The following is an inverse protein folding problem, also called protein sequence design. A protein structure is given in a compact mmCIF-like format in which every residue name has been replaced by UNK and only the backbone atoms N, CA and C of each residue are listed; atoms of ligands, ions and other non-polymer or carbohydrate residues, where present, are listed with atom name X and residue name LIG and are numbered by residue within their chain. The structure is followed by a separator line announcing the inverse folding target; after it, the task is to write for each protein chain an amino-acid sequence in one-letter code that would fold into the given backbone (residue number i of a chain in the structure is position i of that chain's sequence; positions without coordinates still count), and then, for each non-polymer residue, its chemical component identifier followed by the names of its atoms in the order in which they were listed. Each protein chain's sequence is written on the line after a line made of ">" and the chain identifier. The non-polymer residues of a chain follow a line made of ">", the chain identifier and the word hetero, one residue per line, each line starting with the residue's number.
data_IF_600243159775
#
_entry.id   IF_600243159775
#
_cell.length_a   1.000
_cell.length_b   1.000
_cell.length_c   1.000
_cell.angle_alpha   90.00
_cell.angle_beta   90.00
_cell.angle_gamma   90.00
#
_symmetry.space_group_name_H-M   'P 1'
#
loop_
_entity.id
_entity.type
_entity.pdbx_description
1 polymer ?
#
# COMPACT_ATOMS: atom_id res chain seq x y z
N UNK A 1 -5.72 21.98 17.17
CA UNK A 1 -3.86 21.93 16.85
C UNK A 1 -3.83 22.72 15.76
N UNK A 2 -3.69 23.83 15.66
CA UNK A 2 -3.24 24.95 14.73
C UNK A 2 -1.89 24.04 13.55
N UNK A 3 -1.82 24.62 12.67
CA UNK A 3 -0.31 24.51 11.89
C UNK A 3 0.80 24.23 12.29
N UNK A 4 1.06 25.67 13.48
CA UNK A 4 2.04 25.84 13.65
C UNK A 4 2.61 25.00 14.61
N UNK A 5 1.67 24.51 15.72
CA UNK A 5 1.76 23.19 16.85
C UNK A 5 1.94 22.27 16.18
N UNK A 6 1.63 21.43 15.44
CA UNK A 6 1.41 20.71 14.20
C UNK A 6 3.27 20.43 14.13
N UNK A 7 3.65 21.39 13.27
CA UNK A 7 4.79 21.25 12.96
C UNK A 7 5.75 21.39 13.64
N UNK A 8 5.83 22.01 14.66
CA UNK A 8 6.60 21.50 16.04
C UNK A 8 6.70 20.07 16.24
N UNK A 9 5.76 19.46 16.45
CA UNK A 9 5.56 18.12 16.70
C UNK A 9 6.33 17.19 15.42
N UNK A 10 6.69 17.41 13.94
CA UNK A 10 7.41 16.67 13.01
C UNK A 10 8.42 17.30 13.36
N UNK A 11 9.02 18.78 13.56
CA UNK A 11 10.21 19.23 13.93
C UNK A 11 11.17 18.53 14.94
N UNK A 12 10.37 17.77 15.45
CA UNK A 12 10.75 17.62 17.03
C UNK A 12 10.14 15.71 17.20
N UNK A 13 9.94 15.39 16.32
CA UNK A 13 9.06 14.01 15.79
C UNK A 13 10.09 12.93 16.30
N UNK A 14 11.25 12.71 16.44
CA UNK A 14 12.33 11.43 17.08
C UNK A 14 12.65 11.99 18.71
N UNK A 15 11.85 13.48 19.13
CA UNK A 15 12.40 13.56 20.65
C UNK A 15 11.14 12.87 21.60
N UNK A 16 9.88 12.54 20.48
CA UNK A 16 8.67 12.27 21.19
C UNK A 16 9.06 10.26 21.80
N UNK A 17 7.79 9.93 22.23
CA UNK A 17 7.69 8.80 22.87
C UNK A 17 7.29 7.82 21.25
N UNK A 18 8.28 6.97 20.48
CA UNK A 18 7.35 6.31 19.68
C UNK A 18 6.07 6.21 19.60
N UNK A 19 5.21 5.85 20.56
CA UNK A 19 3.82 6.19 20.42
C UNK A 19 3.02 6.98 19.69
N UNK A 20 3.84 8.21 20.66
CA UNK A 20 3.00 9.83 19.41
C UNK A 20 4.16 10.15 18.33
N UNK A 21 4.82 9.19 17.95
CA UNK A 21 5.71 9.07 16.61
C UNK A 21 4.73 8.42 15.67
N UNK A 22 4.05 7.56 15.65
CA UNK A 22 3.52 6.78 15.07
C UNK A 22 2.23 7.54 15.27
N UNK A 23 1.60 8.29 16.14
CA UNK A 23 0.25 9.03 16.01
C UNK A 23 0.34 10.28 15.27
N UNK A 24 1.48 11.29 14.87
CA UNK A 24 1.98 11.94 14.12
C UNK A 24 1.81 11.35 12.72
N UNK A 25 2.48 10.45 12.39
CA UNK A 25 2.78 10.01 11.00
C UNK A 25 1.00 9.80 10.72
N UNK A 26 0.64 9.07 11.66
CA UNK A 26 -1.26 8.54 11.32
C UNK A 26 -2.07 9.43 11.22
N UNK A 27 -1.66 11.05 11.51
CA UNK A 27 -2.52 12.49 11.81
C UNK A 27 -2.04 12.84 10.26
N UNK A 28 -0.81 13.01 9.78
CA UNK A 28 -0.41 13.38 8.64
C UNK A 28 -1.53 12.72 7.33
N UNK A 29 -1.98 11.62 7.34
CA UNK A 29 -2.52 10.56 6.34
C UNK A 29 -3.57 11.47 6.57
N UNK A 30 -4.46 10.79 7.61
CA UNK A 30 -6.07 11.07 8.25
C UNK A 30 -6.37 12.29 8.03
N UNK A 31 -5.51 13.15 8.43
CA UNK A 31 -5.80 14.72 8.42
C UNK A 31 -5.66 15.51 6.83
N UNK A 32 -4.99 14.16 5.95
CA UNK A 32 -4.44 15.17 4.42
C UNK A 32 -3.38 16.33 4.80
N UNK A 33 -2.45 15.83 5.51
CA UNK A 33 -1.38 17.25 5.59
C UNK A 33 -0.30 16.81 4.76
N UNK A 34 -1.19 17.73 3.30
CA UNK A 34 0.26 17.52 2.39
C UNK A 34 1.82 18.21 2.24
N UNK A 35 1.82 19.36 2.87
CA UNK A 35 2.67 19.77 3.00
C UNK A 35 3.99 18.94 3.87
N UNK A 36 3.44 17.96 4.64
CA UNK A 36 3.89 17.10 5.14
C UNK A 36 4.77 15.48 3.75
N UNK A 37 4.46 15.51 3.02
CA UNK A 37 4.58 14.12 1.94
C UNK A 37 6.06 14.28 2.32
N UNK A 38 6.75 15.06 2.23
CA UNK A 38 8.05 14.89 1.89
C UNK A 38 9.04 14.19 3.60
N UNK A 39 8.16 14.63 4.57
CA UNK A 39 8.85 13.72 5.19
C UNK A 39 8.21 12.37 5.78
N UNK A 40 6.77 12.01 5.04
CA UNK A 40 6.10 10.75 4.72
C UNK A 40 7.31 10.03 3.88
N UNK A 41 8.15 10.63 2.64
CA UNK A 41 8.99 9.65 1.82
C UNK A 41 10.22 9.51 2.44
N UNK A 42 10.88 10.40 3.51
CA UNK A 42 11.89 9.81 4.12
C UNK A 42 11.49 8.83 5.01
N UNK A 43 10.63 8.69 5.60
CA UNK A 43 9.85 7.99 6.36
C UNK A 43 10.07 6.83 6.12
N UNK A 44 9.76 6.27 4.29
CA UNK A 44 9.98 5.05 3.38
C UNK A 44 11.11 4.27 3.56
N UNK A 45 12.12 4.82 4.15
CA UNK A 45 13.82 4.68 4.17
C UNK A 45 14.00 4.29 5.07
N UNK A 46 13.13 4.71 6.36
CA UNK A 46 13.60 4.19 7.72
C UNK A 46 14.03 2.96 7.92
N UNK A 47 14.94 2.71 8.82
CA UNK A 47 15.29 1.47 9.29
C UNK A 47 14.49 0.54 9.83
N UNK A 48 13.68 0.63 10.69
CA UNK A 48 12.48 0.30 11.13
C UNK A 48 11.50 0.20 10.38
N UNK A 49 10.81 -0.72 10.47
CA UNK A 49 9.83 -1.46 9.44
C UNK A 49 7.99 -0.79 9.56
N UNK A 50 8.09 -0.31 10.51
CA UNK A 50 6.83 0.34 11.44
C UNK A 50 7.01 1.77 10.70
N UNK A 51 7.93 2.34 10.65
CA UNK A 51 7.65 3.65 10.45
C UNK A 51 7.44 3.68 8.60
N UNK A 52 8.25 2.92 7.93
CA UNK A 52 7.73 2.46 6.45
C UNK A 52 6.12 2.30 6.52
N UNK A 53 5.64 1.02 6.93
CA UNK A 53 3.89 0.68 6.82
C UNK A 53 3.06 1.77 7.25
N UNK A 54 3.74 2.54 8.08
CA UNK A 54 3.00 3.95 8.48
C UNK A 54 3.13 5.12 7.39
N UNK A 55 4.20 5.19 6.85
CA UNK A 55 4.43 6.34 5.94
C UNK A 55 3.35 5.86 4.27
N UNK A 56 3.72 4.31 4.06
CA UNK A 56 2.44 3.65 2.79
C UNK A 56 1.37 4.20 3.79
N UNK A 57 0.28 3.76 4.45
CA UNK A 57 -0.19 3.98 4.84
C UNK A 57 -1.04 5.35 4.80
N UNK A 58 -0.30 6.24 5.34
CA UNK A 58 0.03 7.60 5.39
C UNK A 58 -0.65 8.16 3.60
N UNK A 59 0.58 7.68 3.10
CA UNK A 59 0.00 8.24 1.56
C UNK A 59 -0.97 7.23 0.56
N UNK A 60 -1.34 6.16 1.12
CA UNK A 60 -2.73 5.57 0.49
C UNK A 60 -3.65 6.13 0.65
N UNK A 61 -3.62 6.72 2.36
CA UNK A 61 -5.10 7.90 2.33
C UNK A 61 -4.92 8.98 1.77
N UNK A 62 -4.19 9.23 1.52
CA UNK A 62 -3.39 10.65 0.79
C UNK A 62 -3.89 10.49 -0.62
N UNK A 63 -3.73 9.49 -1.46
CA UNK A 63 -3.38 8.88 -2.40
C UNK A 63 -2.03 9.53 -3.32
N UNK A 64 -1.05 9.86 -2.62
CA UNK A 64 -0.35 10.19 -3.47
C UNK A 64 0.52 9.26 -4.22
N UNK A 65 0.72 9.11 -5.36
CA UNK A 65 1.50 8.07 -6.38
C UNK A 65 2.89 8.48 -6.22
N UNK A 66 3.37 6.89 -5.95
CA UNK A 66 4.87 6.66 -6.04
C UNK A 66 5.23 5.94 -7.08
N UNK A 67 6.48 6.28 -8.16
CA UNK A 67 6.24 5.24 -9.11
C UNK A 67 7.37 4.03 -8.37
N UNK A 68 7.55 3.10 -9.37
CA UNK A 68 7.55 1.94 -10.05
C UNK A 68 8.71 1.98 -8.46
N UNK A 69 10.06 2.77 -9.24
CA UNK A 69 11.39 2.85 -8.56
C UNK A 69 11.24 2.53 -6.89
N UNK A 70 10.30 3.70 -6.17
CA UNK A 70 9.58 3.99 -5.27
C UNK A 70 9.31 2.66 -4.32
N UNK A 71 8.50 1.85 -5.36
CA UNK A 71 7.72 1.37 -4.54
C UNK A 71 8.58 -0.66 -4.29
N UNK A 72 9.48 -0.12 -5.36
CA UNK A 72 10.42 -1.55 -5.42
C UNK A 72 10.85 -2.38 -3.97
N UNK A 73 11.23 -1.77 -3.94
CA UNK A 73 11.47 -2.05 -2.09
C UNK A 73 10.36 -2.61 -1.10
N UNK A 74 9.46 -2.12 -1.19
CA UNK A 74 8.44 -2.66 -0.65
C UNK A 74 7.58 -3.48 -0.64
N UNK A 75 7.46 -3.73 -2.44
CA UNK A 75 6.82 -5.26 -2.62
C UNK A 75 7.74 -6.09 -1.92
N UNK A 76 8.71 -5.76 -2.16
CA UNK A 76 10.16 -7.33 -1.68
C UNK A 76 9.96 -7.14 -0.45
N UNK A 77 9.67 -6.65 0.24
CA UNK A 77 10.16 -6.22 1.63
C UNK A 77 9.96 -7.53 2.71
N UNK A 78 10.94 -7.74 3.24
CA UNK A 78 10.53 -9.56 4.62
C UNK A 78 9.48 -8.69 5.37
N UNK A 79 8.77 -8.03 5.97
CA UNK A 79 7.82 -7.19 6.81
C UNK A 79 6.55 -7.35 5.88
N UNK A 80 5.51 -8.35 5.71
CA UNK A 80 4.13 -8.24 4.97
C UNK A 80 3.33 -7.38 4.99
N UNK A 81 3.12 -6.65 5.85
CA UNK A 81 2.69 -5.64 6.23
C UNK A 81 3.03 -4.44 5.36
N UNK A 82 4.20 -4.00 5.38
CA UNK A 82 4.49 -3.13 4.15
C UNK A 82 4.63 -3.76 3.07
N UNK A 83 4.56 -5.01 2.27
CA UNK A 83 3.91 -5.49 0.99
C UNK A 83 2.48 -4.80 0.78
N UNK A 84 1.76 -5.23 1.98
CA UNK A 84 0.01 -5.20 2.14
C UNK A 84 -0.09 -3.68 1.62
N UNK A 85 0.74 -2.73 2.51
CA UNK A 85 0.88 -1.05 2.56
C UNK A 85 1.03 -1.03 1.08
N UNK A 86 1.66 -1.09 0.65
CA UNK A 86 2.29 -0.86 -1.00
C UNK A 86 1.04 -1.07 -1.85
N UNK A 87 0.75 -2.43 -1.63
CA UNK A 87 -0.50 -2.50 -2.78
C UNK A 87 -1.65 -1.76 -2.39
N UNK A 88 -2.00 -1.26 -1.22
CA UNK A 88 -3.14 -0.70 -0.73
C UNK A 88 -2.99 0.88 -1.78
N UNK A 89 -1.57 1.43 -1.33
CA UNK A 89 -1.04 2.62 -2.20
C UNK A 89 -1.77 2.35 -3.55
N UNK A 90 -1.14 1.19 -4.14
CA UNK A 90 -1.44 0.72 -5.90
C UNK A 90 -3.14 1.04 -5.95
N UNK A 91 -3.58 0.21 -4.63
CA UNK A 91 -5.38 -0.02 -5.25
C UNK A 91 -6.16 1.39 -5.19
N UNK A 92 -5.00 2.60 -4.60
CA UNK A 92 -5.55 4.03 -4.68
C UNK A 92 -5.43 4.61 -5.55
N UNK A 93 -4.27 4.70 -6.17
CA UNK A 93 -3.48 5.54 -7.02
C UNK A 93 -3.96 5.06 -8.51
N UNK A 94 -3.79 3.81 -8.55
CA UNK A 94 -4.52 3.06 -9.99
C UNK A 94 -3.40 3.41 -10.74
N UNK A 95 -2.34 3.05 -11.03
CA UNK A 95 -1.30 3.52 -12.13
C UNK A 95 -1.02 2.31 -12.51
N UNK A 96 -1.19 2.32 -14.07
CA UNK A 96 -1.09 1.47 -15.00
C UNK A 96 0.71 0.59 -14.90
N UNK A 97 1.76 1.52 -14.91
CA UNK A 97 2.39 0.63 -14.61
C UNK A 97 2.81 -0.43 -12.63
N UNK A 98 2.15 -0.53 -12.50
CA UNK A 98 2.34 -1.04 -11.04
C UNK A 98 1.28 -2.35 -11.15
N UNK A 99 0.56 -2.80 -12.59
CA UNK A 99 -0.02 -4.03 -12.76
C UNK A 99 1.06 -5.63 -13.05
N UNK A 100 2.19 -5.35 -13.45
CA UNK A 100 2.74 -6.51 -12.95
C UNK A 100 3.46 -6.89 -11.69
N UNK A 101 3.93 -5.43 -10.81
CA UNK A 101 4.57 -6.15 -9.82
C UNK A 101 2.93 -6.41 -8.51
N UNK A 102 2.00 -5.52 -8.65
CA UNK A 102 0.84 -6.17 -8.23
C UNK A 102 0.03 -7.86 -8.12
N UNK A 103 0.37 -8.20 -9.75
CA UNK A 103 0.49 -9.69 -10.42
C UNK A 103 1.38 -10.41 -9.85
N UNK A 104 2.67 -9.96 -9.45
CA UNK A 104 3.40 -10.99 -8.57
C UNK A 104 3.61 -11.14 -7.07
N UNK A 105 2.63 -10.20 -6.48
CA UNK A 105 2.23 -10.33 -5.39
C UNK A 105 0.95 -11.36 -5.10
N UNK A 106 0.65 -11.46 -5.91
CA UNK A 106 -0.21 -12.91 -6.10
C UNK A 106 -0.49 -13.84 -5.76
N UNK A 107 1.00 -13.90 -5.50
CA UNK A 107 1.85 -15.51 -5.58
C UNK A 107 2.00 -14.87 -3.91
N UNK A 108 2.21 -14.18 -3.26
CA UNK A 108 2.75 -13.71 -2.38
C UNK A 108 2.21 -15.25 -1.19
N UNK A 109 3.00 -15.18 -0.24
CA UNK A 109 3.31 -16.54 1.13
C UNK A 109 1.87 -16.09 1.74
N UNK A 110 1.51 -15.07 2.13
CA UNK A 110 0.80 -14.40 3.14
C UNK A 110 -0.57 -14.10 2.57
N UNK A 111 -1.72 -14.75 3.03
CA UNK A 111 -2.87 -14.40 2.42
C UNK A 111 -3.60 -13.10 2.48
N UNK A 112 -3.14 -12.42 3.04
CA UNK A 112 -3.55 -10.97 3.18
C UNK A 112 -3.33 -10.16 2.52
N UNK A 113 -1.71 -10.30 2.02
CA UNK A 113 -1.32 -10.05 1.04
C UNK A 113 -1.59 -10.90 -0.62
N UNK A 114 -1.93 -11.63 -0.81
CA UNK A 114 -2.46 -12.01 -2.02
C UNK A 114 -4.22 -11.53 -1.95
N UNK A 115 -4.97 -11.32 -1.04
CA UNK A 115 -6.06 -10.77 -1.29
C UNK A 115 -6.35 -9.20 -1.19
N UNK A 116 -5.24 -8.44 -0.83
CA UNK A 116 -4.80 -7.07 -1.24
C UNK A 116 -4.36 -6.80 -2.82
N UNK A 117 -3.82 -7.61 -3.49
CA UNK A 117 -3.23 -7.78 -4.35
C UNK A 117 -4.11 -7.88 -5.43
N UNK A 118 -5.12 -9.23 -5.27
CA UNK A 118 -6.68 -9.45 -6.18
C UNK A 118 -7.45 -7.89 -5.93
N UNK A 119 -7.82 -7.17 -4.41
CA UNK A 119 -8.39 -5.70 -4.25
C UNK A 119 -7.95 -5.47 -4.90
N UNK A 120 -6.45 -4.84 -5.48
CA UNK A 120 -5.94 -3.77 -6.28
C UNK A 120 -5.75 -4.16 -7.79
N UNK A 121 -5.72 -5.17 -8.12
CA UNK A 121 -6.11 -5.42 -9.52
C UNK A 121 -7.37 -4.81 -10.31
N UNK A 122 -8.57 -5.56 -9.47
CA UNK A 122 -9.95 -4.98 -9.33
C UNK A 122 -10.24 -3.33 -9.76
N UNK A 123 -9.19 -2.68 -8.87
CA UNK A 123 -9.33 -1.49 -9.30
C UNK A 123 -8.74 -0.80 -10.22
N UNK A 124 -7.74 -1.67 -11.01
CA UNK A 124 -6.98 -1.23 -12.09
C UNK A 124 -8.20 -1.22 -13.64
N UNK A 125 -7.53 -0.39 -14.65
CA UNK A 125 -8.29 -0.63 -15.72
C UNK A 125 -8.16 -2.29 -16.09
N UNK A 126 -8.91 -2.75 -17.00
CA UNK A 126 -8.98 -4.42 -17.04
C UNK A 126 -8.67 -5.16 -16.00
N UNK A 127 -8.93 -4.57 -14.59
CA UNK A 127 -8.72 -5.64 -13.72
C UNK A 127 -9.59 -7.22 -13.56
N UNK A 128 -10.46 -7.24 -14.24
CA UNK A 128 -11.31 -8.39 -14.23
C UNK A 128 -10.49 -9.43 -15.32
N UNK A 129 -10.22 -8.76 -16.42
CA UNK A 129 -9.29 -9.59 -17.27
C UNK A 129 -8.55 -9.90 -16.97
N UNK A 130 -7.28 -9.29 -15.95
CA UNK A 130 -6.39 -9.86 -15.61
C UNK A 130 -6.40 -10.88 -14.42
N UNK A 131 -7.62 -11.10 -13.29
CA UNK A 131 -7.60 -11.90 -12.53
C UNK A 131 -8.25 -13.22 -13.54
N UNK A 132 -8.80 -13.33 -14.20
CA UNK A 132 -9.56 -13.79 -15.08
C UNK A 132 -8.35 -14.66 -15.50
N UNK A 133 -7.23 -13.93 -16.23
CA UNK A 133 -5.98 -14.55 -16.69
C UNK A 133 -5.47 -15.00 -15.68
N UNK A 134 -5.15 -14.89 -14.73
CA UNK A 134 -4.57 -15.23 -13.46
C UNK A 134 -5.24 -16.56 -12.77
N UNK A 135 -6.33 -16.62 -12.89
CA UNK A 135 -7.12 -17.99 -12.67
C UNK A 135 -6.96 -18.74 -13.20
N UNK A 136 -6.94 -18.60 -14.62
CA UNK A 136 -6.48 -20.07 -15.75
C UNK A 136 -5.35 -20.12 -16.12
N UNK A 137 -4.54 -19.06 -15.75
CA UNK A 137 -2.81 -19.45 -16.30
C UNK A 137 -1.51 -19.83 -15.29
N UNK A 138 -2.14 -19.24 -14.16
CA UNK A 138 -1.11 -19.63 -13.03
C UNK A 138 -0.88 -20.59 -12.84
N UNK A 139 0.75 -20.58 -12.57
CA UNK A 139 1.09 -22.12 -12.18
C UNK A 139 0.54 -22.06 -10.51
N UNK A 140 0.59 -20.54 -9.99
CA UNK A 140 0.10 -21.23 -8.59
C UNK A 140 -0.82 -20.93 -8.41
N UNK A 141 -1.28 -22.39 -6.94
CA UNK A 141 -2.69 -22.22 -6.84
C UNK A 141 -2.93 -21.98 -5.77
N UNK A 142 -2.67 -21.24 -5.08
CA UNK A 142 -3.16 -19.92 -4.03
C UNK A 142 -3.33 -18.47 -4.92
N UNK A 143 -2.64 -18.31 -6.37
CA UNK A 143 -3.04 -17.13 -7.06
C UNK A 143 -4.52 -17.10 -7.34
N UNK A 144 -4.15 -18.80 -8.20
CA UNK A 144 -5.69 -18.97 -8.65
C UNK A 144 -6.76 -19.05 -7.75
N UNK A 145 -6.80 -19.55 -6.51
CA UNK A 145 -7.97 -19.81 -5.88
C UNK A 145 -8.01 -18.39 -5.23
N UNK A 146 -7.22 -17.40 -5.12
CA UNK A 146 -7.66 -15.96 -4.78
C UNK A 146 -8.70 -15.35 -5.83
N UNK A 147 -7.77 -15.35 -7.20
CA UNK A 147 -8.29 -14.47 -7.94
C UNK A 147 -9.78 -14.98 -8.39
N UNK A 148 -10.42 -16.43 -8.48
CA UNK A 148 -11.57 -16.89 -8.58
C UNK A 148 -12.17 -16.24 -7.21
N UNK A 149 -12.04 -16.45 -5.92
CA UNK A 149 -12.55 -15.76 -4.80
C UNK A 149 -12.85 -14.23 -4.71
N UNK A 150 -12.11 -13.65 -5.66
CA UNK A 150 -12.65 -11.88 -6.13
C UNK A 150 -13.58 -11.95 -7.14
N UNK A 151 -13.43 -12.46 -8.08
CA UNK A 151 -13.67 -12.98 -9.60
C UNK A 151 -15.28 -12.71 -9.17
N UNK A 152 -16.27 -14.01 -8.06
CA UNK A 152 -17.19 -14.12 -7.44
C UNK A 152 -16.96 -13.30 -6.23
N UNK A 153 -16.89 -12.27 -6.07
CA UNK A 153 -17.17 -11.10 -5.41
C UNK A 153 -17.17 -9.99 -5.88
N UNK A 154 -16.82 -9.76 -7.28
CA UNK A 154 -17.30 -8.81 -8.47
C UNK A 154 -18.03 -8.49 -8.79
N UNK A 155 -18.28 -9.70 -9.33
CA UNK A 155 -19.46 -10.13 -9.77
C UNK A 155 -21.03 -9.71 -8.92
N UNK A 156 -20.75 -10.05 -7.74
CA UNK A 156 -22.33 -9.88 -7.09
C UNK A 156 -22.54 -8.18 -7.14
N UNK A 157 -21.98 -7.41 -7.28
CA UNK A 157 -21.46 -5.80 -7.51
C UNK A 157 -21.96 -5.28 -8.88
N UNK A 158 -21.96 -5.51 -9.95
CA UNK A 158 -22.59 -5.47 -10.97
C UNK A 158 -23.77 -5.96 -11.01
#
# INVERSE_FOLDING_TARGET
>A
MDDDTFAKMVDHFFDWHEKIQYAIVDMIGIMKKFPYIPFLLTLLRHEQSEYRVRALKALAQMEYPLDVEQLHIHFQSPVWQERLMALRLCARTRRQEMVDHIVLLMKDAVFSVRSQAAEALLRMPNGLDILEHIAQTSDDRYARDMALEWLERGRQYD
#
